data_IF_947691073076
#
_entry.id   IF_947691073076
#
_cell.length_a   1.000
_cell.length_b   1.000
_cell.length_c   1.000
_cell.angle_alpha   90.00
_cell.angle_beta   90.00
_cell.angle_gamma   90.00
#
_symmetry.space_group_name_H-M   'P 1'
#
loop_
_entity.id
_entity.type
_entity.pdbx_description
1 polymer ?
#
# COMPACT_ATOMS: atom_id res chain seq x y z
N UNK A 1 8.50 11.95 22.69
CA UNK A 1 7.06 12.04 22.43
C UNK A 1 6.44 11.92 21.29
N UNK A 2 6.25 10.87 20.14
CA UNK A 2 6.11 10.70 18.95
C UNK A 2 4.54 10.86 18.95
N UNK A 3 4.68 12.18 17.72
CA UNK A 3 3.12 12.41 17.21
C UNK A 3 2.65 11.71 16.52
N UNK A 4 1.72 10.64 17.04
CA UNK A 4 0.52 9.68 16.35
C UNK A 4 0.37 10.55 15.06
N UNK A 5 1.36 10.20 13.74
CA UNK A 5 0.71 10.99 12.67
C UNK A 5 -0.13 10.18 11.71
N UNK A 6 -1.40 10.95 12.05
CA UNK A 6 -2.53 10.76 10.89
C UNK A 6 -2.32 10.98 9.43
N UNK A 7 -1.44 9.95 8.90
CA UNK A 7 -1.35 9.53 7.71
C UNK A 7 -2.33 10.07 6.54
N UNK A 8 -2.57 10.32 5.96
CA UNK A 8 -3.17 10.65 5.21
C UNK A 8 -3.31 9.91 3.89
N UNK A 9 -4.72 9.73 2.78
CA UNK A 9 -4.64 9.19 2.22
C UNK A 9 -3.71 9.66 0.57
N UNK A 10 -3.17 10.51 0.52
CA UNK A 10 -1.62 11.07 -0.14
C UNK A 10 -0.44 10.73 0.18
N UNK A 11 -0.17 10.31 1.98
CA UNK A 11 0.91 9.95 2.40
C UNK A 11 0.79 8.62 1.72
N UNK A 12 -0.13 7.42 2.31
CA UNK A 12 -0.94 6.60 1.83
C UNK A 12 -0.15 5.73 0.37
N UNK A 13 -0.77 6.65 -0.73
CA UNK A 13 -0.90 6.58 -2.11
C UNK A 13 1.05 6.90 -2.55
N UNK A 14 1.47 7.52 -2.13
CA UNK A 14 3.05 7.89 -2.03
C UNK A 14 3.78 6.94 -1.94
N UNK A 15 3.08 6.49 -0.67
CA UNK A 15 3.87 5.43 -0.13
C UNK A 15 3.95 3.47 -0.64
N UNK A 16 2.73 3.58 -1.05
CA UNK A 16 2.47 2.28 -2.05
C UNK A 16 2.97 2.42 -3.23
N UNK A 17 3.34 3.65 -3.94
CA UNK A 17 3.85 4.04 -5.20
C UNK A 17 5.25 3.42 -5.15
N UNK A 18 5.96 4.24 -4.19
CA UNK A 18 7.20 3.95 -3.85
C UNK A 18 7.95 2.30 -4.04
N UNK A 19 6.81 1.13 -3.30
CA UNK A 19 7.19 0.07 -2.65
C UNK A 19 6.28 -0.66 -4.19
N UNK A 20 5.68 -0.17 -5.06
CA UNK A 20 5.25 -1.14 -6.08
C UNK A 20 6.64 -0.69 -7.41
N UNK A 21 7.13 0.31 -7.43
CA UNK A 21 8.06 0.73 -8.20
C UNK A 21 9.30 -0.51 -7.83
N UNK A 22 9.56 -0.34 -6.68
CA UNK A 22 10.50 -0.83 -5.91
C UNK A 22 10.32 -2.26 -5.73
N UNK A 23 9.54 -3.29 -5.65
CA UNK A 23 9.16 -4.41 -6.26
C UNK A 23 9.30 -5.03 -7.52
N UNK A 24 8.79 -4.07 -8.20
CA UNK A 24 8.81 -4.22 -9.58
C UNK A 24 10.29 -4.27 -10.48
N UNK A 25 11.05 -3.58 -9.58
CA UNK A 25 12.37 -3.29 -10.26
C UNK A 25 13.02 -2.35 -11.47
N UNK A 26 11.31 -1.32 -11.54
CA UNK A 26 11.44 -0.40 -12.00
C UNK A 26 12.72 0.73 -11.74
N UNK A 27 12.75 1.68 -13.08
CA UNK A 27 14.19 2.93 -12.30
C UNK A 27 13.08 3.88 -12.88
N UNK A 28 11.81 3.83 -12.44
CA UNK A 28 11.05 5.49 -13.23
C UNK A 28 10.25 6.02 -11.59
N UNK A 29 9.83 7.05 -11.78
CA UNK A 29 9.28 8.05 -10.89
C UNK A 29 8.22 7.50 -10.32
N UNK A 30 8.04 7.22 -8.87
CA UNK A 30 6.35 6.56 -8.48
C UNK A 30 5.67 7.84 -8.67
N UNK A 31 5.62 8.52 -8.61
CA UNK A 31 4.90 9.69 -8.92
C UNK A 31 3.81 9.97 -10.28
N UNK A 32 5.01 8.99 -11.43
CA UNK A 32 3.89 8.38 -12.99
C UNK A 32 3.05 7.44 -12.96
N UNK A 33 3.28 6.49 -12.15
CA UNK A 33 2.24 5.89 -11.33
C UNK A 33 0.88 5.93 -11.09
N UNK A 34 0.28 5.68 -12.21
CA UNK A 34 -1.54 5.46 -11.65
C UNK A 34 -1.87 4.94 -10.61
N UNK A 35 -3.22 5.40 -10.04
CA UNK A 35 -3.84 4.94 -9.07
C UNK A 35 -4.74 3.46 -9.59
N UNK A 36 -4.94 3.89 -11.04
CA UNK A 36 -5.74 2.85 -11.25
C UNK A 36 -4.53 1.88 -12.50
N UNK A 37 -3.22 1.69 -12.04
CA UNK A 37 -2.12 1.01 -12.78
C UNK A 37 -2.43 -0.66 -11.93
N UNK A 38 -2.34 -1.68 -12.89
CA UNK A 38 -2.75 -2.78 -12.30
C UNK A 38 -1.42 -3.28 -11.55
N UNK A 39 -1.47 -3.60 -10.18
CA UNK A 39 0.12 -4.16 -9.93
C UNK A 39 0.63 -5.31 -10.16
N UNK A 40 -0.35 -5.93 -11.38
CA UNK A 40 0.77 -7.12 -12.21
C UNK A 40 0.43 -6.98 -13.21
N UNK A 41 0.14 -5.98 -14.09
CA UNK A 41 0.28 -5.56 -15.06
C UNK A 41 1.43 -5.62 -16.14
N UNK A 42 1.42 -4.79 -16.93
CA UNK A 42 2.59 -3.86 -18.03
C UNK A 42 3.60 -4.07 -17.59
N UNK A 43 3.35 -2.38 -16.97
CA UNK A 43 4.56 -2.01 -16.11
C UNK A 43 4.74 -2.35 -14.82
N UNK A 44 3.61 -2.60 -14.14
CA UNK A 44 4.09 -3.07 -12.31
C UNK A 44 4.05 -4.34 -12.85
N UNK A 45 4.77 -4.98 -11.97
CA UNK A 45 5.12 -6.40 -11.93
C UNK A 45 5.23 -7.00 -10.55
N UNK A 46 4.42 -6.82 -10.03
CA UNK A 46 4.60 -7.23 -8.00
C UNK A 46 4.13 -8.60 -8.22
N UNK A 47 5.20 -9.49 -7.31
CA UNK A 47 4.92 -10.58 -7.40
C UNK A 47 4.21 -11.29 -6.14
N UNK A 48 3.52 -12.26 -5.91
CA UNK A 48 2.47 -12.84 -5.16
C UNK A 48 3.36 -12.51 -3.32
N UNK A 49 4.51 -12.59 -3.51
CA UNK A 49 5.62 -13.05 -2.00
C UNK A 49 6.07 -11.62 -2.24
N UNK A 50 6.43 -10.52 -3.33
CA UNK A 50 7.08 -9.22 -3.19
C UNK A 50 5.42 -8.16 -2.57
N UNK A 51 4.59 -8.79 -3.29
CA UNK A 51 3.34 -7.69 -2.76
C UNK A 51 2.85 -8.27 -1.01
N UNK A 52 2.96 -9.48 -0.46
CA UNK A 52 2.89 -9.56 1.10
C UNK A 52 4.22 -8.92 1.62
N UNK A 53 5.49 -9.08 1.22
CA UNK A 53 6.61 -8.45 1.59
C UNK A 53 6.60 -6.69 1.59
N UNK A 54 5.52 -6.27 0.48
CA UNK A 54 5.35 -4.89 0.47
C UNK A 54 4.27 -4.31 1.95
N UNK A 55 3.27 -5.46 2.36
CA UNK A 55 2.27 -5.53 2.99
C UNK A 55 2.75 -5.01 4.43
N UNK A 56 3.91 -5.69 4.49
CA UNK A 56 4.35 -5.63 6.03
C UNK A 56 5.40 -4.33 6.16
N UNK A 57 5.95 -4.27 4.78
CA UNK A 57 6.69 -2.84 4.96
C UNK A 57 5.56 -1.64 5.32
N UNK A 58 4.78 -1.79 5.04
CA UNK A 58 3.89 -0.51 4.81
C UNK A 58 3.02 -0.50 5.97
N UNK A 59 2.66 -1.34 6.90
CA UNK A 59 2.47 -1.61 8.24
C UNK A 59 3.43 -0.99 8.97
N UNK A 60 4.94 -1.44 8.63
CA UNK A 60 5.91 -0.91 9.74
C UNK A 60 6.20 1.10 9.13
N UNK A 61 6.24 0.97 7.89
CA UNK A 61 6.47 2.52 7.66
C UNK A 61 5.16 3.65 7.95
N UNK A 62 3.92 3.01 7.89
CA UNK A 62 2.86 3.89 8.51
C UNK A 62 2.25 3.54 9.78
N UNK A 63 2.89 2.63 10.69
CA UNK A 63 2.42 2.51 12.04
C UNK A 63 0.79 1.54 12.24
N UNK A 64 0.57 1.46 10.60
CA UNK A 64 -0.82 0.64 10.86
C UNK A 64 -0.95 -0.88 10.71
N UNK A 65 -1.79 -1.55 11.29
CA UNK A 65 -1.96 -2.94 11.51
C UNK A 65 -3.25 -3.10 10.42
N UNK A 66 -2.52 -4.15 9.30
CA UNK A 66 -3.64 -4.59 8.06
C UNK A 66 -3.98 -6.04 8.79
N UNK A 67 -5.26 -5.99 8.18
CA UNK A 67 -5.88 -7.46 8.92
C UNK A 67 -5.53 -8.45 8.27
N UNK A 68 -5.25 -9.61 8.60
CA UNK A 68 -4.97 -10.98 8.28
C UNK A 68 -5.75 -11.64 6.95
N UNK A 69 -6.99 -10.84 7.18
CA UNK A 69 -8.06 -11.61 6.45
C UNK A 69 -8.16 -10.90 5.29
N UNK A 70 -7.74 -9.70 4.95
CA UNK A 70 -7.25 -8.70 4.09
C UNK A 70 -7.84 -9.41 2.27
N UNK A 71 -6.99 -10.65 2.35
CA UNK A 71 -7.15 -11.42 1.35
C UNK A 71 -9.04 -12.36 0.87
N UNK A 72 -9.21 -12.52 2.23
CA UNK A 72 -10.07 -12.84 2.05
C UNK A 72 -11.58 -12.94 0.92
N UNK A 73 -11.57 -13.47 -0.30
CA UNK A 73 -12.65 -13.01 -1.21
C UNK A 73 -12.57 -11.75 -1.86
N UNK A 74 -10.86 -10.98 -1.58
CA UNK A 74 -10.97 -9.48 -2.06
C UNK A 74 -9.93 -9.74 -3.05
N UNK A 75 -9.76 -9.36 -4.09
CA UNK A 75 -8.35 -9.23 -5.53
C UNK A 75 -8.06 -7.61 -5.47
N UNK A 76 -7.31 -7.95 -5.40
CA UNK A 76 -6.43 -6.80 -5.07
C UNK A 76 -5.66 -6.63 -7.02
N UNK A 77 -6.27 -5.92 -7.41
CA UNK A 77 -5.70 -5.45 -9.14
C UNK A 77 -4.73 -4.29 -9.28
N UNK A 78 -5.65 -3.30 -8.54
CA UNK A 78 -4.71 -1.78 -8.72
C UNK A 78 -3.90 -1.09 -7.92
N UNK A 79 -3.79 0.30 -7.98
CA UNK A 79 -2.72 0.77 -6.36
C UNK A 79 -3.61 0.70 -5.57
N UNK A 80 -5.00 2.11 -6.85
CA UNK A 80 -5.71 2.29 -5.58
C UNK A 80 -6.70 1.49 -4.37
N UNK A 81 -6.79 -0.13 -5.08
CA UNK A 81 -7.51 -0.91 -4.16
C UNK A 81 -6.10 -1.24 -3.20
N UNK A 82 -5.40 -1.14 -2.70
CA UNK A 82 -4.29 -1.41 -2.04
C UNK A 82 -4.46 -0.06 -0.76
N UNK A 83 -4.60 0.91 -2.01
CA UNK A 83 -4.62 2.66 -0.77
C UNK A 83 -5.85 2.88 -0.35
N UNK A 84 -7.09 2.24 -0.69
CA UNK A 84 -8.31 2.34 -0.03
C UNK A 84 -8.58 1.14 0.97
N UNK A 85 -7.39 0.38 1.07
CA UNK A 85 -7.33 -0.80 2.36
C UNK A 85 -6.63 -0.20 3.26
N UNK A 86 -5.67 0.31 3.41
CA UNK A 86 -5.00 1.08 4.74
C UNK A 86 -5.21 2.46 4.77
N UNK A 87 -6.53 3.00 3.89
CA UNK A 87 -6.66 4.37 3.97
C UNK A 87 -7.77 4.02 5.25
N UNK A 88 -8.60 3.37 5.51
CA UNK A 88 -9.23 3.25 6.73
C UNK A 88 -8.96 3.03 8.11
N UNK A 89 -7.75 2.22 7.99
CA UNK A 89 -6.71 1.60 9.37
C UNK A 89 -6.38 3.13 10.07
N UNK A 90 -5.94 3.64 9.19
CA UNK A 90 -5.36 5.73 9.93
C UNK A 90 -6.47 5.93 10.14
N UNK A 91 -7.59 5.60 10.05
CA UNK A 91 -9.05 6.80 10.69
C UNK A 91 -9.03 6.41 11.91
N UNK A 92 -8.89 5.18 12.62
CA UNK A 92 -9.11 4.39 13.77
C UNK A 92 -8.88 3.71 15.09
N UNK A 93 -7.38 4.36 14.96
CA UNK A 93 -6.58 3.88 16.46
C UNK A 93 -6.78 4.71 17.60
N UNK A 94 -8.17 4.82 18.12
CA UNK A 94 -8.61 5.13 19.10
C UNK A 94 -9.96 4.28 19.62
N UNK A 95 -9.96 3.27 20.19
CA UNK A 95 -11.04 2.33 20.85
C UNK A 95 -10.17 0.97 21.56
N UNK A 96 -10.21 1.22 23.22
CA UNK A 96 -10.08 0.04 23.66
C UNK A 96 -8.65 0.25 25.15
#
# INVERSE_FOLDING_TARGET
>A
MTEAGTSTRDEVNAAVKRMVVAESRLTIDPATVGDTEPLNGEVLRVTSVGFLSMLIRLEDELGVTLPDDLFAGRSFHTVADLVDVVTPTCTGQRAG
#
